data_IF_378384523895
#
_entry.id   IF_378384523895
#
_cell.length_a   1.000
_cell.length_b   1.000
_cell.length_c   1.000
_cell.angle_alpha   90.00
_cell.angle_beta   90.00
_cell.angle_gamma   90.00
#
_symmetry.space_group_name_H-M   'P 1'
#
loop_
_entity.id
_entity.type
_entity.pdbx_description
1 polymer ?
#
# COMPACT_ATOMS: atom_id res chain seq x y z
N UNK A 1 -1.26 -2.40 -16.79
CA UNK A 1 -2.72 -1.59 -16.60
C UNK A 1 -2.55 -0.42 -15.72
N UNK A 2 -2.33 1.06 -16.23
CA UNK A 2 -1.60 2.31 -15.75
C UNK A 2 -3.06 2.47 -14.68
N UNK A 3 -2.67 3.41 -13.48
CA UNK A 3 -3.49 3.50 -12.49
C UNK A 3 -2.67 4.92 -12.12
N UNK A 4 -3.76 6.17 -11.60
CA UNK A 4 -3.26 6.64 -11.12
C UNK A 4 -4.15 7.37 -9.66
N UNK A 5 -3.27 7.21 -8.83
CA UNK A 5 -4.10 7.36 -6.98
C UNK A 5 -3.79 8.78 -6.73
N UNK A 6 -4.99 9.31 -5.94
CA UNK A 6 -5.00 10.81 -5.59
C UNK A 6 -5.57 10.51 -4.64
N UNK A 7 -4.62 11.09 -3.51
CA UNK A 7 -5.32 11.45 -1.96
C UNK A 7 -5.93 12.81 -1.94
N UNK A 8 -6.13 13.13 -1.10
CA UNK A 8 -7.02 14.59 -0.63
C UNK A 8 -5.93 15.53 0.18
N UNK A 9 -5.15 15.33 0.60
CA UNK A 9 -4.32 15.78 1.33
C UNK A 9 -3.88 17.28 0.14
N UNK A 10 -3.13 18.14 1.20
CA UNK A 10 -2.56 19.37 0.62
C UNK A 10 -0.87 19.56 1.11
N UNK A 11 -0.40 19.93 -0.12
CA UNK A 11 -0.64 19.59 -1.10
C UNK A 11 -1.03 17.94 -1.91
N UNK A 12 -1.30 18.75 -2.62
CA UNK A 12 -2.20 17.58 -3.60
C UNK A 12 -1.12 16.39 -4.11
N UNK A 13 -1.16 15.11 -3.77
CA UNK A 13 -0.25 13.77 -4.74
C UNK A 13 -0.61 13.34 -5.09
N UNK A 14 -0.43 12.86 -6.56
CA UNK A 14 -0.81 11.73 -7.43
C UNK A 14 0.43 10.74 -7.41
N UNK A 15 -0.01 9.12 -7.54
CA UNK A 15 1.21 8.32 -7.83
C UNK A 15 0.48 7.49 -8.49
N UNK A 16 1.02 7.35 -10.33
CA UNK A 16 0.99 6.65 -11.06
C UNK A 16 1.66 5.59 -10.97
N UNK A 17 0.86 4.12 -10.64
CA UNK A 17 1.04 2.95 -10.75
C UNK A 17 1.26 2.16 -12.02
N UNK A 18 2.23 1.12 -13.15
CA UNK A 18 1.68 0.23 -13.82
C UNK A 18 2.42 -0.96 -13.84
N UNK A 19 1.58 -1.89 -13.68
CA UNK A 19 1.69 -3.49 -12.75
C UNK A 19 1.78 -3.29 -11.42
N UNK A 20 3.57 -3.79 -10.92
CA UNK A 20 3.66 -3.57 -10.09
C UNK A 20 4.65 -2.38 -8.91
N UNK A 21 5.15 -1.54 -10.57
CA UNK A 21 5.87 -0.90 -9.79
C UNK A 21 4.99 1.12 -9.76
N UNK A 22 5.86 1.83 -9.47
CA UNK A 22 5.29 3.34 -9.31
C UNK A 22 6.03 3.90 -10.25
N UNK A 23 5.69 4.30 -11.39
CA UNK A 23 5.98 5.02 -12.63
C UNK A 23 6.03 6.41 -12.19
N UNK A 24 5.17 7.19 -11.68
CA UNK A 24 5.10 8.51 -11.85
C UNK A 24 4.92 9.01 -10.15
N UNK A 25 5.64 10.13 -9.96
CA UNK A 25 4.83 11.05 -8.50
C UNK A 25 4.86 12.26 -8.96
N UNK A 26 3.71 13.12 -8.48
CA UNK A 26 4.16 14.63 -8.59
C UNK A 26 2.21 15.46 -8.73
N UNK A 27 2.24 16.15 -8.80
CA UNK A 27 0.82 17.37 -8.42
C UNK A 27 0.12 15.84 -9.28
N UNK A 28 -1.35 16.01 -9.14
CA UNK A 28 -2.88 15.16 -10.19
C UNK A 28 -2.25 15.74 -11.58
N UNK A 29 -2.41 17.02 -11.76
CA UNK A 29 -2.44 17.69 -13.09
C UNK A 29 -1.01 17.21 -13.84
N UNK A 30 0.14 17.08 -13.27
CA UNK A 30 0.96 16.92 -14.19
C UNK A 30 1.03 15.57 -14.67
N UNK A 31 0.88 14.29 -13.31
CA UNK A 31 0.66 13.02 -13.91
C UNK A 31 -0.62 12.45 -14.83
N UNK A 32 -1.33 13.47 -14.84
CA UNK A 32 -2.77 12.62 -15.64
C UNK A 32 -2.25 13.45 -16.87
N UNK A 33 -1.56 14.45 -17.28
CA UNK A 33 -0.60 15.33 -18.23
C UNK A 33 0.10 14.01 -18.97
N UNK A 34 1.08 13.61 -18.19
CA UNK A 34 1.78 12.27 -18.35
C UNK A 34 1.48 11.20 -18.61
N UNK A 35 -0.30 10.65 -18.14
CA UNK A 35 -0.47 9.98 -18.42
C UNK A 35 -2.39 10.02 -18.65
N UNK A 36 -2.75 10.73 -19.73
CA UNK A 36 -3.90 10.89 -20.10
C UNK A 36 -4.91 10.34 -20.27
N UNK A 37 -4.38 8.68 -20.64
CA UNK A 37 -5.71 7.79 -20.46
C UNK A 37 -5.58 6.36 -19.12
N UNK A 38 -4.81 6.99 -18.23
CA UNK A 38 -4.61 6.35 -17.10
C UNK A 38 -6.36 6.24 -16.28
N UNK A 39 -6.55 5.37 -15.80
CA UNK A 39 -7.66 5.06 -14.58
C UNK A 39 -7.32 5.76 -13.27
N UNK A 40 -8.46 6.74 -13.26
CA UNK A 40 -7.79 7.72 -11.71
C UNK A 40 -8.66 6.56 -10.53
N UNK A 41 -8.10 6.89 -9.42
CA UNK A 41 -9.29 6.52 -8.66
C UNK A 41 -8.61 7.53 -7.05
N UNK A 42 -9.62 8.51 -6.87
CA UNK A 42 -9.37 9.25 -6.35
C UNK A 42 -10.17 9.01 -4.76
N UNK A 43 -8.91 9.03 -3.82
CA UNK A 43 -9.43 8.62 -2.41
C UNK A 43 -9.56 9.86 -1.12
N UNK A 44 -10.47 9.56 -0.35
CA UNK A 44 -10.81 10.83 0.58
C UNK A 44 -9.56 10.05 1.94
N UNK A 45 -8.98 11.15 1.86
CA UNK A 45 -7.71 10.64 3.23
C UNK A 45 -6.10 11.23 2.25
N UNK A 46 -5.05 10.62 3.22
CA UNK A 46 -3.66 11.16 2.75
C UNK A 46 -3.28 9.88 2.04
N UNK A 47 -2.36 9.95 0.62
CA UNK A 47 -1.99 9.05 0.34
C UNK A 47 -0.69 9.27 0.36
N UNK A 48 -0.45 8.19 0.86
CA UNK A 48 0.99 8.09 1.12
C UNK A 48 1.78 6.55 1.05
N UNK A 49 3.13 6.10 1.39
CA UNK A 49 3.77 4.83 1.76
C UNK A 49 3.18 3.93 2.34
N UNK A 50 3.00 2.26 2.12
CA UNK A 50 2.44 1.48 3.19
C UNK A 50 3.23 1.73 3.81
N UNK A 51 3.18 1.06 5.46
CA UNK A 51 3.53 1.16 6.60
C UNK A 51 4.29 -0.22 6.69
N UNK A 52 5.30 0.09 7.25
CA UNK A 52 6.06 -1.23 8.00
C UNK A 52 5.73 -1.57 8.99
N UNK A 53 5.23 -2.89 9.47
CA UNK A 53 4.41 -2.84 10.49
C UNK A 53 5.47 -3.53 11.78
N UNK A 54 5.15 -2.88 12.84
CA UNK A 54 6.80 -2.98 14.04
C UNK A 54 5.84 -3.66 14.92
N UNK A 55 6.62 -4.65 15.46
CA UNK A 55 5.50 -5.96 15.74
C UNK A 55 5.32 -7.13 15.50
N UNK A 56 4.82 -8.21 16.22
CA UNK A 56 4.19 -9.35 16.04
C UNK A 56 2.84 -9.01 14.98
N UNK A 57 2.43 -9.82 14.34
CA UNK A 57 0.81 -9.64 13.31
C UNK A 57 -0.13 -9.89 14.12
N UNK A 58 -1.36 -9.03 13.97
CA UNK A 58 -1.97 -9.06 14.74
C UNK A 58 -2.81 -10.79 14.91
N UNK A 59 -3.65 -10.56 16.15
CA UNK A 59 -3.83 -11.86 16.45
C UNK A 59 -5.64 -12.32 15.24
N UNK A 60 -5.13 -13.92 14.59
CA UNK A 60 -6.57 -13.99 14.07
C UNK A 60 -6.71 -15.54 14.00
N UNK A 61 -7.33 -16.10 13.89
CA UNK A 61 -7.87 -17.60 13.92
C UNK A 61 -6.72 -18.07 12.86
N UNK A 62 -6.50 -17.88 11.71
CA UNK A 62 -5.17 -18.71 10.76
C UNK A 62 -4.23 -17.36 10.75
N UNK A 63 -3.28 -17.88 9.82
CA UNK A 63 -2.32 -17.02 9.31
C UNK A 63 -2.65 -16.04 8.20
N UNK A 64 -3.70 -16.76 7.48
CA UNK A 64 -3.79 -15.95 6.21
C UNK A 64 -5.08 -14.41 7.03
N UNK A 65 -5.35 -14.81 7.55
CA UNK A 65 -6.42 -13.86 8.32
C UNK A 65 -5.47 -13.01 9.34
N UNK A 66 -4.42 -13.78 9.78
CA UNK A 66 -3.36 -12.17 10.29
C UNK A 66 -2.47 -11.26 9.42
N UNK A 67 -2.50 -12.09 8.23
CA UNK A 67 -2.13 -11.35 7.06
C UNK A 67 -3.09 -10.19 6.95
N UNK A 68 -4.27 -10.41 6.19
CA UNK A 68 -5.14 -10.05 5.88
C UNK A 68 -5.55 -8.65 7.09
N UNK A 69 -5.71 -9.00 8.12
CA UNK A 69 -5.65 -7.90 9.52
C UNK A 69 -4.56 -7.03 9.16
N UNK A 70 -3.30 -7.14 9.29
CA UNK A 70 -2.26 -6.09 8.72
C UNK A 70 -2.42 -5.39 7.40
N UNK A 71 -3.07 -5.76 6.09
CA UNK A 71 -3.20 -4.99 4.89
C UNK A 71 -4.03 -4.38 5.73
N UNK A 72 -4.98 -4.46 6.15
CA UNK A 72 -6.06 -3.06 6.76
C UNK A 72 -5.87 -2.43 7.38
N UNK A 73 -4.53 -2.60 7.95
CA UNK A 73 -4.07 -1.17 8.96
C UNK A 73 -3.26 -0.42 8.07
N UNK A 74 -3.37 -0.49 6.58
CA UNK A 74 -2.16 -0.16 6.13
C UNK A 74 -0.91 -0.42 5.72
N UNK A 75 -0.56 -1.63 6.62
CA UNK A 75 0.72 -2.28 6.54
C UNK A 75 1.35 -2.72 5.13
N UNK A 76 2.43 -2.65 4.13
CA UNK A 76 2.43 -3.55 3.25
C UNK A 76 3.55 -4.38 3.70
N UNK A 77 4.52 -4.12 4.38
CA UNK A 77 5.59 -5.43 5.20
C UNK A 77 5.40 -5.31 6.68
N UNK A 78 6.43 -6.03 7.06
CA UNK A 78 6.74 -7.07 8.21
C UNK A 78 8.18 -7.10 8.36
N UNK A 79 8.53 -7.43 9.71
CA UNK A 79 10.11 -7.28 9.38
C UNK A 79 9.93 -8.79 10.15
N UNK A 80 11.30 -9.47 9.66
CA UNK A 80 11.64 -10.82 9.53
C UNK A 80 11.60 -11.69 10.83
N UNK A 81 11.87 -10.98 11.80
CA UNK A 81 11.87 -11.55 13.11
C UNK A 81 10.12 -11.82 13.14
N UNK A 82 9.39 -11.48 12.87
CA UNK A 82 7.45 -11.42 13.24
C UNK A 82 7.47 -12.68 12.43
N UNK A 83 8.09 -13.19 11.36
CA UNK A 83 7.67 -14.11 10.33
C UNK A 83 8.34 -15.11 10.13
N UNK A 84 8.64 -15.70 11.55
CA UNK A 84 9.46 -17.03 11.85
C UNK A 84 8.58 -17.98 11.75
N UNK A 85 7.36 -18.23 12.18
CA UNK A 85 6.45 -19.49 12.22
C UNK A 85 6.16 -19.65 10.19
N UNK A 86 6.30 -20.90 10.16
CA UNK A 86 6.63 -21.50 8.26
C UNK A 86 5.24 -21.16 7.83
N UNK A 87 4.03 -21.24 8.96
CA UNK A 87 2.80 -20.95 8.35
C UNK A 87 2.47 -19.72 7.66
N UNK A 88 2.80 -18.41 8.73
CA UNK A 88 3.16 -16.73 8.57
C UNK A 88 3.87 -16.62 7.67
N UNK A 89 5.19 -17.03 7.38
CA UNK A 89 6.06 -16.58 6.45
C UNK A 89 5.05 -17.32 5.21
N UNK A 90 4.62 -18.54 5.12
CA UNK A 90 4.12 -18.84 4.15
C UNK A 90 2.57 -18.03 3.33
N UNK A 91 2.11 -17.64 4.31
CA UNK A 91 1.06 -16.55 4.30
C UNK A 91 1.10 -15.40 3.61
N UNK A 92 1.97 -14.90 4.28
CA UNK A 92 2.77 -13.55 3.66
C UNK A 92 3.60 -13.84 2.14
N UNK A 93 4.24 -14.54 2.00
CA UNK A 93 4.36 -14.93 0.50
C UNK A 93 3.36 -15.40 -0.56
N UNK A 94 2.24 -15.97 -0.07
CA UNK A 94 1.04 -16.06 -1.22
C UNK A 94 0.28 -14.76 -1.15
N UNK A 95 0.39 -13.78 0.18
CA UNK A 95 -0.24 -12.56 -0.57
C UNK A 95 0.66 -10.93 -0.56
N UNK A 96 1.96 -11.68 -1.14
CA UNK A 96 2.77 -10.67 -1.60
C UNK A 96 3.41 -9.53 -0.41
N UNK A 97 3.43 -9.70 0.89
CA UNK A 97 3.31 -9.10 2.22
C UNK A 97 5.03 -9.15 2.37
N UNK A 98 5.93 -7.65 1.91
CA UNK A 98 6.33 -7.34 2.07
C UNK A 98 7.77 -7.65 3.02
N UNK A 99 8.85 -8.47 2.93
CA UNK A 99 9.96 -8.39 4.18
C UNK A 99 10.77 -7.40 4.29
N UNK A 100 10.63 -6.70 5.41
CA UNK A 100 11.55 -5.38 4.82
C UNK A 100 12.02 -5.23 6.81
N UNK A 101 13.13 -4.33 6.16
CA UNK A 101 14.15 -3.45 7.33
C UNK A 101 13.72 -2.09 8.00
N UNK A 102 12.83 -1.58 6.59
CA UNK A 102 12.44 -0.12 6.70
C UNK A 102 11.77 0.02 5.93
N UNK A 103 10.95 1.32 6.29
CA UNK A 103 9.64 1.59 5.56
C UNK A 103 9.71 1.75 4.23
N UNK A 104 8.54 1.17 3.39
CA UNK A 104 8.73 1.38 2.14
C UNK A 104 8.39 3.07 1.51
N UNK A 105 9.23 3.42 0.21
CA UNK A 105 9.07 4.68 0.29
C UNK A 105 8.33 5.45 -1.13
N UNK A 106 7.90 6.27 -1.05
CA UNK A 106 7.33 6.81 -2.58
C UNK A 106 8.37 7.31 -3.17
N UNK A 107 8.97 6.36 -4.32
CA UNK A 107 10.25 6.20 -5.42
C UNK A 107 9.65 5.71 -6.64
N UNK A 108 10.02 6.51 -7.98
CA UNK A 108 10.01 6.24 -9.03
C UNK A 108 10.83 4.77 -9.47
N UNK A 109 10.28 3.17 -9.74
CA UNK A 109 10.81 2.81 -9.62
C UNK A 109 10.84 1.56 -8.77
N UNK A 110 10.02 1.72 -7.59
CA UNK A 110 9.64 1.25 -6.24
C UNK A 110 8.75 0.32 -6.07
N UNK A 111 7.92 -0.73 -5.76
CA UNK A 111 7.37 -1.44 -5.71
C UNK A 111 6.11 -0.58 -5.09
N UNK A 112 4.91 -0.84 -5.91
CA UNK A 112 3.66 -0.13 -5.54
C UNK A 112 3.36 -0.13 -4.12
N UNK A 113 3.64 -0.23 -3.38
CA UNK A 113 2.75 -0.35 -1.63
C UNK A 113 2.38 0.88 -1.37
N UNK A 114 1.39 1.42 -1.32
CA UNK A 114 0.23 2.92 -1.02
C UNK A 114 -0.47 2.42 0.23
N UNK A 115 -0.69 3.18 0.84
CA UNK A 115 -1.89 3.09 1.87
C UNK A 115 -2.53 5.07 2.02
N UNK A 116 -4.08 4.73 2.14
CA UNK A 116 -4.46 5.97 2.50
C UNK A 116 -5.39 6.30 3.69
N UNK A 117 -4.77 7.00 4.66
CA UNK A 117 -5.40 7.56 5.86
C UNK A 117 -6.35 8.46 6.06
N UNK A 118 -7.69 8.32 6.94
CA UNK A 118 -8.58 9.09 7.10
C UNK A 118 -8.10 10.35 8.26
N UNK A 119 -8.46 11.57 8.63
CA UNK A 119 -8.02 12.30 9.35
C UNK A 119 -8.28 11.77 10.88
N UNK A 120 -8.92 10.35 10.86
CA UNK A 120 -8.63 9.88 12.15
C UNK A 120 -7.95 8.63 12.48
N UNK A 121 -7.48 8.87 11.56
CA UNK A 121 -5.66 8.01 11.63
C UNK A 121 -6.50 6.51 10.97
N UNK A 122 -7.61 6.13 11.00
CA UNK A 122 -7.94 4.74 9.98
C UNK A 122 -8.07 4.60 8.42
N UNK A 123 -7.07 3.32 8.49
CA UNK A 123 -7.22 3.41 6.47
C UNK A 123 -7.79 3.38 6.05
N UNK A 124 -8.07 3.71 4.61
CA UNK A 124 -9.08 4.16 3.92
C UNK A 124 -9.17 2.75 2.94
N UNK A 125 -7.98 2.51 2.05
CA UNK A 125 -7.09 1.71 1.57
C UNK A 125 -5.67 1.42 1.79
N UNK A 126 -5.51 0.14 0.82
CA UNK A 126 -4.25 -0.59 0.56
C UNK A 126 -4.04 -1.07 -0.30
N UNK A 127 -3.07 -0.48 -1.26
CA UNK A 127 -2.82 -0.97 -2.26
C UNK A 127 -1.13 -1.93 -2.01
N UNK A 128 -0.79 -2.92 -2.60
CA UNK A 128 -0.04 -4.04 -2.33
C UNK A 128 0.41 -4.19 -3.76
N UNK A 129 1.62 -4.35 -3.73
CA UNK A 129 2.75 -4.75 -5.31
C UNK A 129 1.98 -4.56 -6.60
N UNK A 130 1.17 -2.74 -6.17
CA UNK A 130 0.43 -2.18 -7.45
C UNK A 130 -1.62 -2.44 -7.60
N UNK A 131 -1.86 -3.51 -6.69
CA UNK A 131 -3.17 -4.41 -6.05
C UNK A 131 -3.84 -3.85 -5.04
N UNK A 132 -5.50 -3.28 -5.32
CA UNK A 132 -5.64 -2.83 -4.27
C UNK A 132 -6.35 -4.19 -3.31
N UNK A 133 -5.78 -4.32 -2.13
CA UNK A 133 -6.19 -5.52 -1.42
C UNK A 133 -6.95 -5.34 -0.16
N UNK A 134 -7.58 -3.77 0.46
CA UNK A 134 -8.58 -3.27 1.25
C UNK A 134 -8.60 -1.77 0.92
N UNK A 135 -10.05 -1.78 1.07
CA UNK A 135 -10.59 -0.69 0.54
C UNK A 135 -12.04 -0.76 1.83
N UNK A 136 -12.14 0.65 2.71
CA UNK A 136 -13.06 0.33 3.25
C UNK A 136 -14.36 1.04 2.67
N UNK A 137 -15.32 0.44 3.28
CA UNK A 137 -16.84 0.67 2.50
C UNK A 137 -17.31 2.08 2.79
#
# INVERSE_FOLDING_TARGET
>A
MLTIHTGSQEPPLAVAVDGERIVALGSPDEVAAAYPTARVRRWRGRLGPGLLHEGPLPEAPSARERVHALLRLGATGARAEHLTDPALRAAAQRNNLAVLDRPPSLERGARADLAVFAEDGSCVATVLAGRLVHRRA
#
